data_IF_376437035386
#
_entry.id   IF_376437035386
#
_cell.length_a   1.000
_cell.length_b   1.000
_cell.length_c   1.000
_cell.angle_alpha   90.00
_cell.angle_beta   90.00
_cell.angle_gamma   90.00
#
_symmetry.space_group_name_H-M   'P 1'
#
loop_
_entity.id
_entity.type
_entity.pdbx_description
1 polymer ?
#
# COMPACT_ATOMS: atom_id res chain seq x y z
N UNK A 1 -27.68 -26.84 15.95
CA UNK A 1 -27.94 -28.02 17.17
C UNK A 1 -25.82 -28.01 17.24
N UNK A 2 -25.54 -28.15 18.65
CA UNK A 2 -23.89 -28.16 19.17
C UNK A 2 -22.93 -26.72 18.73
N UNK A 3 -22.94 -25.91 19.36
CA UNK A 3 -22.91 -26.11 21.11
C UNK A 3 -21.33 -26.01 21.28
N UNK A 4 -20.43 -25.32 22.01
CA UNK A 4 -20.59 -24.25 23.15
C UNK A 4 -18.82 -24.00 23.45
N UNK A 5 -18.95 -23.10 24.72
CA UNK A 5 -18.09 -23.15 25.47
C UNK A 5 -16.55 -22.47 24.97
N UNK A 6 -15.74 -21.87 25.76
CA UNK A 6 -15.63 -20.44 27.28
C UNK A 6 -14.47 -20.44 26.92
N UNK A 7 -13.79 -19.04 27.19
CA UNK A 7 -13.17 -18.33 28.04
C UNK A 7 -12.67 -17.30 29.00
N UNK A 8 -13.55 -16.89 29.67
CA UNK A 8 -13.11 -15.48 30.57
C UNK A 8 -11.70 -16.02 31.55
N UNK A 9 -10.90 -14.29 31.77
CA UNK A 9 -10.28 -14.21 32.40
C UNK A 9 -9.83 -12.70 32.69
N UNK A 10 -10.51 -11.82 33.12
CA UNK A 10 -10.41 -11.77 34.55
C UNK A 10 -8.88 -10.98 34.97
N UNK A 11 -9.04 -9.81 35.43
CA UNK A 11 -8.14 -8.71 36.49
C UNK A 11 -7.21 -7.77 35.56
N UNK A 12 -8.21 -7.10 35.61
CA UNK A 12 -8.09 -5.15 36.07
C UNK A 12 -7.96 -5.04 37.55
N UNK A 13 -6.94 -5.45 38.26
CA UNK A 13 -6.84 -5.06 39.32
C UNK A 13 -6.36 -3.51 39.27
N UNK A 14 -6.93 -3.03 40.72
CA UNK A 14 -6.89 -1.65 40.92
C UNK A 14 -5.31 -1.70 42.17
N UNK A 15 -4.78 -0.38 41.70
CA UNK A 15 -3.96 -0.09 42.68
C UNK A 15 -2.73 0.68 42.72
N UNK A 16 -2.27 1.75 42.50
CA UNK A 16 -1.43 2.60 43.45
C UNK A 16 0.26 2.63 43.50
N UNK A 17 0.63 4.15 43.37
CA UNK A 17 1.72 4.39 44.01
C UNK A 17 2.81 5.39 42.89
N UNK A 18 2.00 6.59 43.32
CA UNK A 18 3.09 7.79 43.35
C UNK A 18 4.35 7.89 44.89
N UNK A 19 5.62 8.33 43.84
CA UNK A 19 6.44 8.99 45.23
C UNK A 19 7.25 7.78 45.62
N UNK A 20 8.82 8.70 45.19
CA UNK A 20 10.24 7.56 45.77
C UNK A 20 11.13 8.22 45.93
N UNK A 21 12.09 8.93 45.14
CA UNK A 21 12.97 9.16 45.01
C UNK A 21 14.00 7.94 46.22
N UNK A 22 15.11 7.75 45.47
CA UNK A 22 16.34 6.86 46.37
C UNK A 22 17.16 6.64 45.59
N UNK A 23 18.41 7.10 45.70
CA UNK A 23 20.30 6.18 45.13
C UNK A 23 20.36 5.36 46.09
N UNK A 24 20.68 4.46 45.89
CA UNK A 24 21.75 3.50 46.11
C UNK A 24 21.88 1.99 45.43
N UNK A 25 22.68 1.50 45.15
CA UNK A 25 23.17 0.60 44.22
C UNK A 25 22.95 -0.90 45.12
N UNK A 26 22.15 -1.59 44.62
CA UNK A 26 22.16 -3.06 44.28
C UNK A 26 21.82 -3.95 42.83
N UNK A 27 22.45 -4.77 42.70
CA UNK A 27 22.60 -5.87 41.78
C UNK A 27 21.11 -6.43 40.76
N UNK A 28 20.39 -6.25 40.05
CA UNK A 28 19.49 -6.94 39.54
C UNK A 28 19.74 -7.41 38.06
N UNK A 29 20.24 -8.62 37.61
CA UNK A 29 20.17 -9.47 36.23
C UNK A 29 18.48 -9.16 36.17
N UNK A 30 18.27 -8.10 35.17
CA UNK A 30 17.30 -8.24 34.45
C UNK A 30 17.43 -8.82 32.84
N UNK A 31 17.81 -9.99 32.94
CA UNK A 31 17.50 -11.11 31.90
C UNK A 31 16.09 -11.21 31.76
N UNK A 32 15.82 -10.38 30.72
CA UNK A 32 14.61 -10.50 30.02
C UNK A 32 14.69 -9.70 29.03
N UNK A 33 15.53 -9.85 28.05
CA UNK A 33 15.96 -9.72 26.61
C UNK A 33 15.61 -10.67 25.36
N UNK A 34 14.91 -11.36 25.48
CA UNK A 34 15.06 -12.08 24.28
C UNK A 34 13.52 -12.29 23.45
N UNK A 35 12.55 -12.28 23.94
CA UNK A 35 11.70 -12.45 23.22
C UNK A 35 10.93 -11.43 22.60
N UNK A 36 11.00 -10.14 22.93
CA UNK A 36 10.68 -8.85 21.88
C UNK A 36 11.56 -8.36 20.77
N UNK A 37 12.88 -8.88 20.36
CA UNK A 37 13.66 -9.22 19.24
C UNK A 37 12.90 -9.71 18.24
N UNK A 38 12.49 -10.84 18.42
CA UNK A 38 12.39 -11.88 17.39
C UNK A 38 11.47 -11.77 16.74
N UNK A 39 10.10 -11.38 17.90
CA UNK A 39 8.54 -10.99 17.05
C UNK A 39 8.60 -9.32 16.20
N UNK A 40 9.51 -8.72 16.36
CA UNK A 40 9.71 -7.46 15.61
C UNK A 40 10.36 -7.89 14.79
N UNK A 41 11.24 -8.31 14.77
CA UNK A 41 12.36 -9.21 13.57
C UNK A 41 11.45 -9.69 12.23
N UNK A 42 10.86 -10.73 12.36
CA UNK A 42 9.84 -11.62 11.85
C UNK A 42 8.50 -10.31 11.07
N UNK A 43 8.00 -9.53 11.87
CA UNK A 43 7.12 -8.82 11.32
C UNK A 43 7.76 -7.39 9.96
N UNK A 44 9.13 -7.05 10.86
CA UNK A 44 9.93 -6.17 9.91
C UNK A 44 10.43 -6.90 8.61
N UNK A 45 10.93 -8.15 8.86
CA UNK A 45 10.97 -9.34 7.25
C UNK A 45 10.08 -9.29 6.61
N UNK A 46 8.60 -9.94 6.71
CA UNK A 46 7.59 -10.22 6.37
C UNK A 46 7.53 -8.96 5.75
N UNK A 47 7.00 -7.71 6.15
CA UNK A 47 6.86 -6.51 5.55
C UNK A 47 7.66 -6.01 4.26
N UNK A 48 9.08 -6.27 4.68
CA UNK A 48 10.25 -6.31 3.53
C UNK A 48 10.18 -7.15 2.50
N UNK A 49 10.03 -8.25 2.42
CA UNK A 49 9.56 -9.21 1.53
C UNK A 49 8.39 -8.94 0.38
N UNK A 50 7.14 -8.47 1.68
CA UNK A 50 5.77 -8.13 0.71
C UNK A 50 6.22 -6.62 0.02
N UNK A 51 6.52 -5.42 -0.02
CA UNK A 51 7.72 -4.69 -0.68
C UNK A 51 8.23 -5.01 -1.92
N UNK A 52 9.19 -5.63 -1.21
CA UNK A 52 10.03 -6.01 -2.66
C UNK A 52 9.35 -7.00 -3.46
N UNK A 53 8.14 -7.37 -3.45
CA UNK A 53 7.29 -8.20 -3.84
C UNK A 53 6.63 -7.33 -4.74
N UNK A 54 6.26 -6.81 -4.07
CA UNK A 54 5.49 -4.87 -4.67
C UNK A 54 6.17 -4.59 -6.03
N UNK A 55 7.25 -4.31 -5.87
CA UNK A 55 8.61 -3.33 -6.85
C UNK A 55 8.59 -4.41 -7.55
N UNK A 56 9.08 -6.16 -7.85
CA UNK A 56 8.64 -6.87 -8.54
C UNK A 56 7.58 -6.57 -9.83
N UNK A 57 5.81 -6.40 -9.23
CA UNK A 57 5.49 -6.66 -10.53
C UNK A 57 5.21 -5.61 -11.01
N UNK A 58 6.40 -4.31 -11.14
CA UNK A 58 6.24 -2.82 -11.96
C UNK A 58 6.04 -2.98 -13.18
N UNK A 59 6.47 -4.01 -13.38
CA UNK A 59 6.39 -4.68 -15.08
C UNK A 59 4.93 -5.24 -15.46
N UNK A 60 4.28 -5.94 -14.11
CA UNK A 60 2.81 -6.05 -14.42
C UNK A 60 1.80 -4.87 -14.83
N UNK A 61 1.79 -4.41 -13.66
CA UNK A 61 1.24 -2.71 -13.84
C UNK A 61 1.52 -2.27 -15.02
N UNK A 62 2.79 -2.00 -15.38
CA UNK A 62 3.09 -1.39 -16.48
C UNK A 62 2.27 -1.68 -17.66
N UNK A 63 2.38 -3.27 -18.03
CA UNK A 63 1.70 -3.78 -18.94
C UNK A 63 0.03 -3.85 -18.90
N UNK A 64 -0.79 -3.63 -17.82
CA UNK A 64 -1.72 -3.27 -17.56
C UNK A 64 -2.44 -1.71 -17.57
N UNK A 65 -1.37 -0.84 -17.42
CA UNK A 65 -1.68 0.56 -17.78
C UNK A 65 -1.39 0.59 -19.22
N UNK A 66 -0.60 -0.21 -20.06
CA UNK A 66 -0.58 -0.17 -21.79
C UNK A 66 -2.05 -0.40 -22.46
N UNK A 67 -2.26 -1.93 -21.70
CA UNK A 67 -3.62 -2.11 -22.05
C UNK A 67 -4.86 -1.17 -21.82
N UNK A 68 -4.87 -0.92 -20.55
CA UNK A 68 -6.08 0.23 -20.36
C UNK A 68 -5.74 1.74 -20.99
N UNK A 69 -4.59 2.17 -21.05
CA UNK A 69 -4.38 3.43 -22.32
C UNK A 69 -5.20 2.50 -23.91
N UNK A 70 -4.60 1.56 -24.34
CA UNK A 70 -4.81 1.05 -25.87
C UNK A 70 -6.69 1.09 -25.84
N UNK A 71 -6.98 0.53 -24.47
CA UNK A 71 -8.30 0.14 -23.84
C UNK A 71 -9.26 1.86 -24.82
N UNK A 72 -9.09 2.68 -23.91
CA UNK A 72 -9.42 3.84 -23.93
C UNK A 72 -8.61 4.42 -24.97
N UNK A 73 -7.60 4.33 -25.94
CA UNK A 73 -7.44 5.55 -27.17
C UNK A 73 -8.54 4.48 -28.45
N UNK A 74 -9.08 3.53 -28.13
CA UNK A 74 -10.18 2.68 -28.65
C UNK A 74 -11.19 3.17 -28.92
N UNK A 75 -12.18 3.64 -27.63
CA UNK A 75 -13.35 3.38 -26.97
C UNK A 75 -14.02 4.52 -28.05
N UNK A 76 -15.21 3.95 -28.30
CA UNK A 76 -16.40 4.54 -28.92
C UNK A 76 -17.12 4.61 -28.91
N UNK A 77 -18.04 5.85 -27.96
CA UNK A 77 -18.99 6.08 -27.40
C UNK A 77 -20.66 6.89 -28.35
N UNK A 78 -21.38 6.02 -28.59
CA UNK A 78 -22.43 6.29 -29.08
C UNK A 78 -23.19 7.94 -28.13
N UNK A 79 -23.45 8.89 -28.81
CA UNK A 79 -23.94 9.75 -27.67
C UNK A 79 -25.82 9.60 -27.16
N UNK A 80 -26.04 10.02 -26.06
CA UNK A 80 -26.39 9.58 -25.57
C UNK A 80 -27.01 7.86 -25.40
N UNK A 81 -26.32 7.20 -25.58
CA UNK A 81 -26.45 5.94 -25.17
C UNK A 81 -26.83 5.87 -23.16
N UNK A 82 -27.72 5.17 -23.01
CA UNK A 82 -27.85 5.04 -22.04
C UNK A 82 -27.17 4.30 -20.94
N UNK A 83 -25.91 3.24 -21.37
CA UNK A 83 -25.00 2.54 -20.79
C UNK A 83 -23.71 3.32 -20.86
N UNK A 84 -23.58 4.24 -21.00
CA UNK A 84 -22.05 5.59 -21.11
C UNK A 84 -21.97 5.89 -19.78
N UNK A 85 -23.19 5.87 -19.09
CA UNK A 85 -22.53 6.58 -17.45
C UNK A 85 -21.83 4.91 -16.81
N UNK A 86 -22.55 4.36 -16.79
CA UNK A 86 -21.97 2.67 -16.44
C UNK A 86 -20.65 2.48 -16.76
N UNK A 87 -20.59 2.35 -18.17
CA UNK A 87 -19.36 2.54 -19.15
C UNK A 87 -18.05 3.34 -18.31
N UNK A 88 -18.63 4.57 -18.42
CA UNK A 88 -17.19 5.62 -17.52
C UNK A 88 -17.34 4.72 -16.24
N UNK A 89 -18.02 4.66 -15.27
CA UNK A 89 -17.84 4.42 -14.20
C UNK A 89 -16.99 2.75 -14.24
N UNK A 90 -17.37 1.84 -14.68
CA UNK A 90 -16.44 0.86 -14.44
C UNK A 90 -14.86 1.22 -14.87
N UNK A 91 -14.73 1.99 -16.14
CA UNK A 91 -13.24 2.64 -16.98
C UNK A 91 -12.65 3.63 -15.72
N UNK A 92 -13.50 4.01 -15.20
CA UNK A 92 -12.57 5.17 -13.75
C UNK A 92 -12.33 4.22 -12.97
N UNK A 93 -13.23 3.38 -12.25
CA UNK A 93 -12.72 2.51 -10.93
C UNK A 93 -11.48 1.68 -11.64
N UNK A 94 -11.68 1.16 -12.61
CA UNK A 94 -9.96 0.41 -13.55
C UNK A 94 -9.15 1.47 -13.24
N UNK A 95 -9.12 2.44 -13.60
CA UNK A 95 -8.28 3.83 -13.81
C UNK A 95 -7.76 4.35 -12.44
N UNK A 96 -8.86 4.17 -10.97
CA UNK A 96 -8.24 4.56 -9.97
C UNK A 96 -7.72 3.32 -9.52
N UNK A 97 -7.88 2.30 -9.27
CA UNK A 97 -7.44 0.61 -9.14
C UNK A 97 -6.06 0.81 -9.76
N UNK A 98 -5.75 1.39 -10.54
CA UNK A 98 -4.04 1.16 -11.25
C UNK A 98 -3.50 2.36 -10.38
N UNK A 99 -3.87 3.57 -10.63
CA UNK A 99 -3.54 4.69 -9.80
C UNK A 99 -3.04 4.26 -8.34
N UNK A 100 -4.08 3.98 -7.67
CA UNK A 100 -3.45 3.29 -6.43
C UNK A 100 -2.49 2.45 -5.66
N UNK A 101 -2.69 0.96 -7.57
CA UNK A 101 -1.67 0.43 -7.18
C UNK A 101 -0.24 1.29 -7.31
N UNK A 102 0.01 1.86 -8.25
CA UNK A 102 1.10 2.84 -8.03
C UNK A 102 1.73 3.41 -6.95
N UNK A 103 0.35 4.31 -6.43
CA UNK A 103 0.89 5.01 -5.14
C UNK A 103 1.15 4.02 -4.27
N UNK A 104 0.92 3.21 -3.90
CA UNK A 104 0.83 2.18 -3.28
C UNK A 104 2.75 1.25 -3.42
N UNK A 105 3.32 1.57 -4.52
CA UNK A 105 4.49 1.11 -5.04
C UNK A 105 5.26 1.87 -4.76
N UNK A 106 5.01 3.28 -5.06
CA UNK A 106 6.28 4.27 -4.65
C UNK A 106 6.05 4.10 -3.06
N UNK A 107 5.31 4.26 -2.06
CA UNK A 107 5.20 4.36 -0.93
C UNK A 107 6.37 2.87 -0.29
N UNK A 108 6.00 1.55 -1.26
CA UNK A 108 6.72 0.72 -1.03
C UNK A 108 8.71 0.86 -1.41
N UNK A 109 8.42 1.72 -2.76
CA UNK A 109 9.75 2.14 -3.04
C UNK A 109 10.52 2.95 -2.12
N UNK A 110 9.72 3.99 -1.10
CA UNK A 110 10.57 5.15 -0.73
C UNK A 110 10.61 4.59 0.72
N UNK A 111 9.93 3.44 1.16
CA UNK A 111 10.52 3.25 2.35
C UNK A 111 11.89 1.82 2.36
N UNK A 112 11.78 0.86 1.29
CA UNK A 112 12.74 0.26 1.02
C UNK A 112 14.45 0.93 0.66
N UNK A 113 13.93 2.09 0.12
CA UNK A 113 15.82 3.30 0.37
C UNK A 113 15.66 3.55 1.58
N UNK A 114 14.43 4.30 2.21
CA UNK A 114 15.10 4.75 3.76
C UNK A 114 15.51 3.40 4.35
N UNK A 115 15.39 2.53 4.51
CA UNK A 115 15.95 1.07 4.93
C UNK A 115 16.84 0.56 4.75
N UNK A 116 17.54 0.96 3.70
CA UNK A 116 18.91 0.86 2.66
C UNK A 116 18.93 -0.24 2.14
N UNK A 117 17.54 -1.03 1.84
CA UNK A 117 17.09 -2.12 1.52
C UNK A 117 17.26 -2.28 -0.52
N UNK A 118 17.30 -1.06 -0.94
CA UNK A 118 17.57 -0.80 -2.52
C UNK A 118 18.24 -0.08 -2.34
N UNK A 119 19.68 0.67 -3.47
CA UNK A 119 20.56 1.47 -4.01
C UNK A 119 19.96 2.64 -4.63
N UNK A 120 20.42 3.75 -4.38
CA UNK A 120 19.80 4.87 -4.77
C UNK A 120 19.56 4.68 -6.06
N UNK A 121 20.11 4.52 -7.21
CA UNK A 121 20.21 4.41 -8.87
C UNK A 121 18.97 3.00 -8.34
N UNK A 122 18.93 2.09 -7.80
CA UNK A 122 17.28 1.00 -8.15
C UNK A 122 16.13 2.32 -7.79
N UNK A 123 16.47 2.71 -6.63
CA UNK A 123 15.15 3.99 -6.52
C UNK A 123 14.45 4.98 -7.21
N UNK A 124 16.12 5.78 -7.76
CA UNK A 124 15.71 6.56 -9.22
C UNK A 124 15.64 6.16 -10.48
N UNK A 125 15.98 4.33 -10.37
CA UNK A 125 14.88 4.13 -11.76
C UNK A 125 13.86 3.36 -11.86
N UNK A 126 13.04 3.29 -10.48
CA UNK A 126 11.59 2.85 -10.30
C UNK A 126 10.79 3.88 -10.30
N UNK A 127 11.64 4.93 -9.46
CA UNK A 127 10.56 6.18 -9.19
C UNK A 127 10.22 6.40 -10.32
N UNK A 128 11.20 7.24 -11.42
CA UNK A 128 11.26 7.65 -13.25
C UNK A 128 10.20 7.01 -13.39
N UNK A 129 9.94 5.27 -13.27
CA UNK A 129 9.09 4.68 -14.15
C UNK A 129 7.39 4.49 -13.56
N UNK A 130 7.57 4.92 -12.00
CA UNK A 130 6.21 5.20 -11.75
C UNK A 130 5.71 6.49 -12.53
N UNK A 131 6.01 7.44 -12.20
CA UNK A 131 6.43 8.69 -12.16
C UNK A 131 5.79 9.17 -14.12
N UNK A 132 6.24 7.90 -14.85
CA UNK A 132 5.99 7.92 -16.50
C UNK A 132 4.62 7.18 -16.63
N UNK A 133 4.06 5.92 -15.56
CA UNK A 133 2.97 5.41 -15.80
C UNK A 133 1.87 6.29 -15.30
N UNK A 134 2.04 6.81 -14.28
CA UNK A 134 0.97 7.86 -13.43
C UNK A 134 0.46 9.05 -14.76
N UNK A 135 1.34 9.98 -15.53
CA UNK A 135 1.68 10.65 -16.68
C UNK A 135 0.88 9.93 -17.99
N UNK A 136 0.59 8.51 -18.11
CA UNK A 136 0.24 7.85 -19.00
C UNK A 136 -1.34 7.31 -18.22
N UNK A 137 -1.95 7.32 -16.86
CA UNK A 137 -2.97 7.32 -16.51
C UNK A 137 -4.01 8.50 -16.68
N UNK A 138 -3.45 9.81 -16.26
CA UNK A 138 -3.27 11.22 -16.09
C UNK A 138 -4.27 11.63 -17.89
N UNK A 139 -3.28 11.24 -18.73
CA UNK A 139 -3.95 11.41 -20.19
C UNK A 139 -5.18 10.25 -21.07
N UNK A 140 -4.81 9.04 -20.04
CA UNK A 140 -5.96 8.45 -20.22
C UNK A 140 -7.05 8.85 -19.82
N UNK A 141 -7.21 9.38 -18.74
CA UNK A 141 -8.42 9.89 -17.74
C UNK A 141 -9.01 11.08 -18.34
N UNK A 142 -7.58 12.13 -19.26
CA UNK A 142 -8.60 13.21 -19.76
C UNK A 142 -9.03 12.87 -21.02
N UNK A 143 -8.77 11.64 -21.30
CA UNK A 143 -9.25 11.24 -22.79
C UNK A 143 -9.96 10.54 -22.50
N UNK A 144 -10.67 10.02 -21.46
CA UNK A 144 -11.99 9.71 -21.08
C UNK A 144 -12.91 10.07 -20.79
N UNK A 145 -12.29 11.29 -19.94
CA UNK A 145 -13.33 12.52 -19.83
C UNK A 145 -13.71 13.22 -20.73
N UNK A 146 -13.03 13.04 -21.80
CA UNK A 146 -13.17 13.93 -23.32
C UNK A 146 -14.13 13.07 -24.16
N UNK A 147 -14.02 11.86 -24.39
CA UNK A 147 -14.70 10.86 -24.74
C UNK A 147 -16.30 11.03 -24.11
N UNK A 148 -16.28 11.13 -23.15
CA UNK A 148 -17.61 11.19 -22.34
C UNK A 148 -18.54 12.39 -21.77
N UNK A 149 -17.73 13.53 -21.77
CA UNK A 149 -17.88 14.79 -21.94
C UNK A 149 -18.45 15.45 -20.13
N UNK A 150 -17.15 14.77 -19.57
CA UNK A 150 -17.02 15.08 -18.08
C UNK A 150 -15.89 16.02 -17.82
N UNK A 151 -15.98 16.44 -18.64
CA UNK A 151 -14.09 17.97 -18.71
C UNK A 151 -14.84 18.90 -17.97
N UNK A 152 -15.37 18.98 -16.60
CA UNK A 152 -15.74 19.97 -16.00
C UNK A 152 -14.64 20.15 -14.68
#
# INVERSE_FOLDING_TARGET
MKNKIIGIILCSFLLVGLVGCGNSNETANNTNTTEQSEQNSSIKNANETSRMSNIEKLSDIEGRIQNFKAKVDKLKITKGDKNNKSTYTDLNEELESLDNELDVMEDDLEILYKEDKITRDEYSVKEKKIDQLEKVLNRAEERLEDIFGYDD
#
